data_IF_163581482641
#
_entry.id   IF_163581482641
#
_cell.length_a   1.000
_cell.length_b   1.000
_cell.length_c   1.000
_cell.angle_alpha   90.00
_cell.angle_beta   90.00
_cell.angle_gamma   90.00
#
_symmetry.space_group_name_H-M   'P 1'
#
loop_
_entity.id
_entity.type
_entity.pdbx_description
1 polymer ?
#
# COMPACT_ATOMS: atom_id res chain seq x y z
N UNK A 1 -8.83 -0.91 -1.61
CA UNK A 1 -8.76 -2.06 -1.74
C UNK A 1 -9.12 -2.98 -1.41
N UNK A 2 -9.38 -4.21 -2.53
CA UNK A 2 -10.61 -5.25 -2.24
C UNK A 2 -9.34 -6.52 -2.86
N UNK A 3 -9.69 -7.36 -1.55
CA UNK A 3 -9.21 -8.68 -1.45
C UNK A 3 -10.08 -9.55 -1.66
N UNK A 4 -9.58 -10.67 -2.38
CA UNK A 4 -10.28 -11.95 -2.69
C UNK A 4 -9.53 -12.56 -2.00
N UNK A 5 -10.16 -13.25 -0.90
CA UNK A 5 -9.41 -14.42 -0.32
C UNK A 5 -10.44 -15.90 -0.48
N UNK A 6 -9.47 -16.86 -1.34
CA UNK A 6 -10.11 -17.86 -1.99
C UNK A 6 -10.55 -19.07 -0.71
N UNK A 7 -11.28 -19.79 -0.61
CA UNK A 7 -11.98 -20.68 0.58
C UNK A 7 -10.30 -22.06 0.19
N UNK A 8 -9.85 -22.01 1.89
CA UNK A 8 -8.90 -22.66 1.93
C UNK A 8 -9.29 -24.21 1.61
N UNK A 9 -8.89 -25.44 1.31
CA UNK A 9 -9.29 -26.74 0.52
C UNK A 9 -9.16 -27.51 2.15
N UNK A 10 -10.36 -28.17 2.46
CA UNK A 10 -10.52 -28.78 3.65
C UNK A 10 -9.10 -29.69 3.98
N UNK A 11 -8.79 -30.59 3.30
CA UNK A 11 -7.69 -31.14 3.56
C UNK A 11 -6.02 -30.41 3.95
N UNK A 12 -5.69 -29.32 3.46
CA UNK A 12 -5.04 -27.86 4.27
C UNK A 12 -5.61 -27.34 5.55
N UNK A 13 -6.98 -27.57 5.92
CA UNK A 13 -7.14 -27.11 7.02
C UNK A 13 -6.55 -28.05 8.04
N UNK A 14 -7.33 -29.49 7.69
CA UNK A 14 -6.60 -30.75 9.04
C UNK A 14 -5.46 -30.78 8.98
N UNK A 15 -4.92 -31.07 7.69
CA UNK A 15 -3.23 -31.59 7.52
C UNK A 15 -2.27 -30.14 7.45
N UNK A 16 -2.86 -29.04 7.57
CA UNK A 16 -2.47 -27.86 8.17
C UNK A 16 -0.32 -27.80 8.42
N UNK A 17 0.63 -27.66 7.61
CA UNK A 17 1.70 -27.67 8.49
C UNK A 17 1.50 -26.21 8.97
N UNK A 18 2.65 -26.40 10.43
CA UNK A 18 2.44 -24.72 10.91
C UNK A 18 3.45 -23.83 10.09
N UNK A 19 3.07 -24.29 8.83
CA UNK A 19 4.40 -23.11 8.24
C UNK A 19 3.98 -21.57 7.26
N UNK A 20 2.79 -21.28 8.13
CA UNK A 20 2.81 -19.69 7.74
C UNK A 20 3.88 -18.99 8.25
N UNK A 21 3.83 -18.41 8.03
CA UNK A 21 4.80 -16.83 8.62
C UNK A 21 4.19 -16.23 9.95
N UNK A 22 5.33 -16.32 10.75
CA UNK A 22 5.07 -16.08 12.42
C UNK A 22 4.65 -14.34 12.04
N UNK A 23 3.78 -14.21 13.37
CA UNK A 23 3.01 -13.11 13.28
C UNK A 23 4.05 -11.64 13.29
N UNK A 24 5.34 -12.55 14.29
CA UNK A 24 6.41 -11.70 15.03
C UNK A 24 7.03 -11.30 13.53
N UNK A 25 7.06 -12.09 12.52
CA UNK A 25 8.12 -11.11 11.22
C UNK A 25 7.15 -10.47 10.70
N UNK A 26 5.60 -10.74 10.73
CA UNK A 26 4.84 -10.42 9.79
C UNK A 26 5.02 -8.33 10.76
N UNK A 27 4.88 -8.08 11.84
CA UNK A 27 4.88 -7.20 13.05
C UNK A 27 6.62 -6.26 12.50
N UNK A 28 7.08 -7.13 12.74
CA UNK A 28 8.42 -6.52 12.38
C UNK A 28 8.43 -5.47 11.07
N UNK A 29 8.16 -6.65 9.76
CA UNK A 29 7.87 -6.05 8.64
C UNK A 29 6.56 -4.03 8.85
N UNK A 30 6.02 -4.21 9.41
CA UNK A 30 4.46 -3.61 9.58
C UNK A 30 5.18 -2.51 10.33
N UNK A 31 6.40 -2.78 11.49
CA UNK A 31 7.00 -1.88 12.06
C UNK A 31 8.02 -1.13 11.54
N UNK A 32 9.11 -1.44 10.83
CA UNK A 32 9.72 -1.02 9.85
C UNK A 32 9.20 0.10 8.46
N UNK A 33 8.04 -0.46 8.42
CA UNK A 33 7.31 0.57 6.81
C UNK A 33 6.75 1.78 7.55
N UNK A 34 5.89 1.27 8.81
CA UNK A 34 5.59 2.29 9.76
C UNK A 34 6.81 3.19 10.05
N UNK A 35 7.49 3.42 10.57
CA UNK A 35 8.43 4.23 10.75
C UNK A 35 9.45 4.67 10.05
N UNK A 36 9.06 4.18 8.88
CA UNK A 36 9.47 5.39 7.13
C UNK A 36 8.23 6.15 7.13
N UNK A 37 7.19 5.86 7.25
CA UNK A 37 6.23 6.63 7.14
C UNK A 37 6.30 7.77 8.17
N UNK A 38 6.38 7.42 9.49
CA UNK A 38 6.61 8.64 10.50
C UNK A 38 7.92 9.86 10.18
N UNK A 39 8.65 8.74 9.80
CA UNK A 39 10.60 9.84 9.86
C UNK A 39 9.30 10.82 7.78
N UNK A 40 9.33 10.28 7.76
CA UNK A 40 8.52 10.98 5.83
C UNK A 40 7.56 12.22 6.57
N UNK A 41 6.21 11.77 6.75
CA UNK A 41 5.39 12.85 7.88
C UNK A 41 5.41 13.04 9.06
N UNK A 42 5.84 12.68 10.02
CA UNK A 42 5.87 13.53 11.27
C UNK A 42 6.42 14.58 11.26
N UNK A 43 7.31 15.50 10.57
CA UNK A 43 7.70 16.94 10.37
C UNK A 43 6.21 17.67 9.95
N UNK A 44 5.43 16.81 9.24
CA UNK A 44 4.27 17.73 8.74
C UNK A 44 2.62 17.53 9.92
N UNK A 45 2.95 16.42 10.94
CA UNK A 45 2.20 16.37 11.61
C UNK A 45 1.13 14.69 11.13
N UNK A 46 1.52 13.55 10.70
CA UNK A 46 1.52 13.03 10.15
C UNK A 46 1.97 11.56 10.39
N UNK A 47 1.18 10.21 11.02
CA UNK A 47 1.87 8.84 11.27
C UNK A 47 1.92 8.16 9.97
N UNK A 48 1.12 8.40 9.18
CA UNK A 48 0.90 7.63 7.55
C UNK A 48 0.63 8.08 6.47
N UNK A 49 0.77 6.99 5.71
CA UNK A 49 0.07 7.64 4.56
C UNK A 49 -1.50 7.90 3.96
N UNK A 50 -2.18 7.39 5.04
CA UNK A 50 -3.68 7.30 5.15
C UNK A 50 -4.45 8.83 5.62
N UNK A 51 -3.07 9.52 6.40
CA UNK A 51 -3.78 10.46 7.23
C UNK A 51 -3.22 11.50 6.44
N UNK A 52 -2.55 11.50 5.60
CA UNK A 52 -1.68 12.94 4.54
C UNK A 52 -2.91 13.26 3.95
N UNK A 53 -3.49 14.52 3.76
CA UNK A 53 -4.28 15.41 3.00
C UNK A 53 -3.70 15.41 1.24
N UNK A 54 -4.91 15.22 0.43
CA UNK A 54 -4.14 14.96 -0.64
C UNK A 54 -3.55 16.24 -1.63
N UNK A 55 -3.73 17.90 -1.25
CA UNK A 55 -2.81 18.43 -1.58
C UNK A 55 -1.35 18.45 -1.13
N UNK A 56 -1.00 17.72 0.08
CA UNK A 56 0.21 17.76 0.74
C UNK A 56 0.56 16.40 0.04
N UNK A 57 -0.20 15.07 -0.09
CA UNK A 57 0.78 14.17 -0.89
C UNK A 57 1.58 14.29 -2.17
N UNK A 58 0.36 15.08 -3.41
CA UNK A 58 0.85 15.42 -4.60
C UNK A 58 1.83 16.28 -4.05
N UNK A 59 2.07 17.49 -3.65
CA UNK A 59 3.39 18.25 -3.68
C UNK A 59 4.76 17.65 -3.20
N UNK A 60 4.60 16.26 -2.45
CA UNK A 60 5.83 15.93 -1.62
C UNK A 60 6.17 14.55 -2.69
N UNK A 61 4.87 14.02 -3.26
CA UNK A 61 5.29 12.84 -4.12
C UNK A 61 6.35 13.53 -5.74
N UNK A 62 7.16 12.91 -5.79
CA UNK A 62 7.67 13.17 -7.08
C UNK A 62 7.85 11.93 -7.86
N UNK A 63 7.43 12.08 -9.00
CA UNK A 63 6.92 10.44 -9.71
C UNK A 63 8.26 11.00 -11.13
N UNK A 64 8.51 10.17 -11.05
CA UNK A 64 9.80 9.87 -12.47
C UNK A 64 8.71 9.61 -13.77
N UNK A 65 9.78 9.91 -14.60
CA UNK A 65 9.28 9.91 -15.87
C UNK A 65 8.94 8.83 -16.13
N UNK A 66 8.87 7.43 -15.96
CA UNK A 66 8.59 5.81 -16.09
C UNK A 66 7.45 6.42 -15.68
N UNK A 67 7.29 6.67 -14.63
CA UNK A 67 6.20 6.41 -13.28
C UNK A 67 4.96 6.66 -13.65
N UNK A 68 5.18 8.08 -14.14
CA UNK A 68 4.43 8.50 -14.76
C UNK A 68 3.41 7.85 -16.17
N UNK A 69 4.33 7.57 -17.10
CA UNK A 69 3.69 7.17 -18.11
C UNK A 69 3.28 5.55 -17.60
N UNK A 70 3.42 5.14 -16.67
CA UNK A 70 3.12 3.51 -16.13
C UNK A 70 1.77 3.76 -15.91
N UNK A 71 1.74 5.16 -14.34
CA UNK A 71 0.48 5.55 -14.58
C UNK A 71 -0.79 6.32 -15.48
N UNK A 72 -0.51 7.05 -16.50
CA UNK A 72 -1.24 7.23 -17.81
C UNK A 72 -1.93 6.55 -18.17
N UNK A 73 -1.19 5.00 -18.70
CA UNK A 73 -1.50 3.40 -18.88
C UNK A 73 -2.25 2.82 -18.33
N UNK A 74 -1.84 2.73 -16.70
CA UNK A 74 -3.36 2.49 -16.19
C UNK A 74 -4.44 2.94 -16.09
N UNK A 75 -4.26 4.29 -15.87
CA UNK A 75 -5.55 5.12 -15.79
C UNK A 75 -6.22 4.89 -17.35
N UNK A 76 -5.83 4.91 -18.68
CA UNK A 76 -6.59 4.82 -19.82
C UNK A 76 -7.36 2.77 -19.43
N UNK A 77 -6.01 2.48 -19.15
CA UNK A 77 -6.66 0.71 -18.86
C UNK A 77 -7.70 0.38 -17.97
N UNK A 78 -7.58 0.77 -16.98
CA UNK A 78 -8.60 0.50 -15.57
C UNK A 78 -9.26 1.53 -15.38
N UNK A 79 -9.84 2.73 -15.94
CA UNK A 79 -10.51 3.77 -16.39
C UNK A 79 -10.60 4.38 -14.76
N UNK A 80 -9.34 4.70 -14.22
CA UNK A 80 -9.16 4.99 -13.01
C UNK A 80 -9.66 6.56 -12.51
N UNK A 81 -10.91 6.75 -11.88
CA UNK A 81 -10.64 8.22 -11.37
C UNK A 81 -9.63 9.17 -10.90
N UNK A 82 -10.11 10.50 -10.80
CA UNK A 82 -9.11 11.17 -9.69
C UNK A 82 -8.87 10.65 -8.37
N UNK A 83 -10.08 9.98 -7.53
CA UNK A 83 -9.48 8.76 -6.73
C UNK A 83 -9.18 7.59 -6.31
N UNK A 84 -9.35 6.64 -7.64
CA UNK A 84 -8.53 5.95 -7.33
C UNK A 84 -6.49 6.34 -7.83
N UNK A 85 -6.53 7.20 -8.56
CA UNK A 85 -5.32 7.25 -8.68
C UNK A 85 -4.49 7.74 -7.48
N UNK A 86 -4.93 8.91 -6.92
CA UNK A 86 -4.83 9.30 -5.36
C UNK A 86 -4.14 8.11 -4.24
N UNK A 87 -5.42 6.82 -4.39
CA UNK A 87 -5.45 5.92 -4.01
C UNK A 87 -3.94 5.33 -3.98
N UNK A 88 -4.10 5.17 -5.44
CA UNK A 88 -2.64 4.10 -5.91
C UNK A 88 -1.42 4.80 -5.89
N UNK A 89 -1.21 6.66 -5.58
CA UNK A 89 0.28 7.08 -5.46
C UNK A 89 0.35 6.57 -3.86
N UNK A 90 -0.80 6.59 -2.46
CA UNK A 90 -0.43 6.09 -1.32
C UNK A 90 -0.14 4.76 -1.54
N UNK A 91 -0.41 3.85 -1.84
CA UNK A 91 -0.17 2.51 -1.61
C UNK A 91 1.22 2.57 -1.94
N UNK A 92 1.69 2.84 -2.88
CA UNK A 92 2.86 2.82 -3.70
C UNK A 92 3.97 3.66 -2.62
N UNK A 93 4.10 4.44 -1.92
CA UNK A 93 4.84 5.45 -1.00
C UNK A 93 4.98 4.37 0.28
#
# INVERSE_FOLDING_TARGET
MRLEVPRVPAAELIDAPSGGEDSRMVRSRVLAARRIQADRWGPLGYLCNSEVPEGILRRHVRLTGEAKEILKGAIGAFRLSGRGLSRVIRLSR
#
